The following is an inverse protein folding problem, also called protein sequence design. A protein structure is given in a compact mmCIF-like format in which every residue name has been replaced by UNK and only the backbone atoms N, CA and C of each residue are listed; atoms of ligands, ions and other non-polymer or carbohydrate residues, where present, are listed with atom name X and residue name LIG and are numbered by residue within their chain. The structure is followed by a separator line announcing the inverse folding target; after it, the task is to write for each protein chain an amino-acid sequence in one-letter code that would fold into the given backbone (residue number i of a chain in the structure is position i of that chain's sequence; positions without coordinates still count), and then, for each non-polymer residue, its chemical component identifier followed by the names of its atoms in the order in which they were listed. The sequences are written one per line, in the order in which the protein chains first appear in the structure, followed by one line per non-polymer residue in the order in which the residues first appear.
data_IF_188498720040
#
_entry.id   IF_188498720040
#
_cell.length_a   1.000
_cell.length_b   1.000
_cell.length_c   1.000
_cell.angle_alpha   90.00
_cell.angle_beta   90.00
_cell.angle_gamma   90.00
#
_symmetry.space_group_name_H-M   'P 1'
#
loop_
_entity.id
_entity.type
_entity.pdbx_description
1 polymer ?
#
# COMPACT_ATOMS: atom_id res chain seq x y z
N UNK A 1 -4.54 23.99 -11.06
CA UNK A 1 -3.37 24.47 -10.26
C UNK A 1 -2.06 22.85 -10.31
N UNK A 2 -2.07 22.05 -10.02
CA UNK A 2 -1.67 20.66 -10.44
C UNK A 2 -2.29 19.99 -11.45
N UNK A 3 -3.39 19.70 -11.74
CA UNK A 3 -4.39 18.65 -12.54
C UNK A 3 -3.67 17.20 -12.87
N UNK A 4 -3.29 16.57 -11.78
CA UNK A 4 -2.73 15.31 -11.95
C UNK A 4 -4.01 14.57 -12.75
N UNK A 5 -3.17 13.57 -13.17
CA UNK A 5 -4.13 12.45 -13.65
C UNK A 5 -4.77 11.22 -12.38
N UNK A 6 -3.61 11.16 -11.59
CA UNK A 6 -4.68 10.70 -10.14
C UNK A 6 -3.69 10.88 -8.91
N UNK A 7 -3.86 10.20 -8.03
CA UNK A 7 -3.07 10.68 -6.45
C UNK A 7 -2.80 9.43 -5.97
N UNK A 8 -1.69 9.06 -5.14
CA UNK A 8 -1.47 8.11 -4.48
C UNK A 8 -1.69 8.18 -2.69
N UNK A 9 -2.20 7.55 -2.50
CA UNK A 9 -2.15 8.15 -0.75
C UNK A 9 -1.52 6.61 -0.20
N UNK A 10 -0.07 7.15 0.61
CA UNK A 10 0.60 5.70 1.28
C UNK A 10 1.19 6.59 2.91
N UNK A 11 1.07 5.48 3.50
CA UNK A 11 1.64 5.89 4.80
C UNK A 11 2.13 4.42 5.24
N UNK A 12 3.36 5.04 6.11
CA UNK A 12 4.97 4.24 6.55
C UNK A 12 4.71 4.26 8.19
N UNK A 13 4.69 2.82 8.16
CA UNK A 13 4.95 2.10 9.99
C UNK A 13 6.35 0.98 9.73
N UNK A 14 7.27 2.32 10.73
CA UNK A 14 8.65 1.58 10.90
C UNK A 14 9.60 2.04 10.06
N UNK A 15 10.68 1.70 10.33
CA UNK A 15 12.07 2.27 9.58
C UNK A 15 12.09 1.66 8.30
N UNK A 16 11.78 -0.23 8.22
CA UNK A 16 12.14 -0.86 7.18
C UNK A 16 11.01 -0.77 5.85
N UNK A 17 10.19 0.33 6.38
CA UNK A 17 8.80 0.40 5.54
C UNK A 17 9.01 2.03 4.94
N UNK A 18 10.41 2.59 5.22
CA UNK A 18 10.79 4.29 4.74
C UNK A 18 10.46 4.82 5.94
N UNK A 19 9.98 4.75 7.26
CA UNK A 19 9.43 5.95 8.21
C UNK A 19 10.57 6.27 8.55
N UNK A 20 10.53 7.87 8.14
CA UNK A 20 12.20 8.59 9.19
C UNK A 20 11.17 9.68 9.84
N UNK A 21 10.49 9.78 10.23
CA UNK A 21 9.63 10.73 11.34
C UNK A 21 9.33 9.74 11.79
N UNK A 22 9.55 9.70 13.22
CA UNK A 22 7.94 8.75 14.20
C UNK A 22 7.13 9.76 14.77
N UNK A 23 6.25 10.19 13.54
CA UNK A 23 4.85 10.78 13.69
C UNK A 23 3.97 10.00 13.00
N UNK A 24 2.83 9.44 12.95
CA UNK A 24 2.24 9.17 12.16
C UNK A 24 1.37 10.66 11.36
N UNK A 25 1.93 10.25 9.84
CA UNK A 25 1.84 11.21 8.67
C UNK A 25 1.47 10.34 7.56
N UNK A 26 0.49 11.24 6.60
CA UNK A 26 0.40 10.35 5.50
C UNK A 26 1.06 11.25 4.20
N UNK A 27 1.39 10.55 3.28
CA UNK A 27 1.71 11.44 2.12
C UNK A 27 0.75 11.09 0.54
N UNK A 28 0.63 12.41 0.05
CA UNK A 28 -0.58 12.65 -0.59
C UNK A 28 0.45 13.37 -1.72
N UNK A 29 0.30 11.90 -2.86
CA UNK A 29 1.15 11.83 -3.54
C UNK A 29 0.94 12.36 -5.69
N UNK A 30 0.91 13.64 -6.18
CA UNK A 30 0.24 13.10 -7.45
C UNK A 30 0.84 12.96 -8.48
N UNK A 31 0.22 11.91 -9.28
CA UNK A 31 1.02 11.01 -10.54
C UNK A 31 0.68 11.14 -11.68
N UNK A 32 0.75 11.16 -12.76
CA UNK A 32 0.62 11.64 -14.21
C UNK A 32 1.35 10.43 -14.97
N UNK A 33 0.50 10.07 -16.00
CA UNK A 33 0.49 9.35 -17.07
C UNK A 33 2.02 9.27 -18.07
N UNK A 34 2.80 8.09 -18.51
CA UNK A 34 3.78 7.61 -18.48
C UNK A 34 5.15 7.67 -17.56
N UNK A 35 4.72 8.13 -16.60
CA UNK A 35 5.59 7.96 -15.30
C UNK A 35 5.35 6.45 -14.86
N UNK A 36 7.17 6.19 -14.80
CA UNK A 36 7.57 4.81 -14.34
C UNK A 36 6.88 4.67 -12.95
N UNK A 37 5.64 4.31 -12.56
CA UNK A 37 5.30 3.55 -11.76
C UNK A 37 5.00 2.29 -11.55
N UNK A 38 5.94 2.02 -10.56
CA UNK A 38 5.51 -0.12 -10.80
C UNK A 38 3.98 -0.35 -10.40
N UNK A 39 3.88 -0.75 -11.50
CA UNK A 39 2.17 -1.86 -11.87
C UNK A 39 1.96 -2.45 -11.05
N UNK A 40 0.60 -2.23 -10.09
CA UNK A 40 -0.44 -2.84 -9.30
C UNK A 40 -0.49 -4.02 -9.80
N UNK A 41 -0.90 -4.91 -9.27
CA UNK A 41 -1.49 -6.14 -10.27
C UNK A 41 -1.10 -7.21 -11.15
N UNK A 42 0.50 -7.63 -10.84
CA UNK A 42 1.23 -8.18 -12.29
C UNK A 42 0.57 -9.78 -11.99
N UNK A 43 0.41 -9.96 -10.91
CA UNK A 43 -0.15 -11.81 -11.25
C UNK A 43 -1.06 -11.90 -10.54
N UNK A 44 -2.21 -12.84 -10.42
CA UNK A 44 -3.05 -13.28 -9.64
C UNK A 44 -2.31 -14.21 -8.47
N UNK A 45 -2.43 -14.00 -6.96
CA UNK A 45 -1.72 -14.48 -6.49
C UNK A 45 -2.50 -15.93 -5.87
N UNK A 46 -1.89 -16.91 -5.34
CA UNK A 46 -2.44 -18.29 -5.14
C UNK A 46 -3.44 -18.23 -4.23
N UNK A 47 -4.61 -18.78 -4.62
CA UNK A 47 -6.16 -18.68 -3.76
C UNK A 47 -6.33 -19.21 -2.49
N UNK A 48 -5.43 -20.09 -2.09
CA UNK A 48 -5.46 -21.28 -0.67
C UNK A 48 -4.60 -20.50 -0.48
N UNK A 49 -3.11 -20.39 -0.79
CA UNK A 49 -2.71 -19.07 0.28
C UNK A 49 -3.04 -18.21 1.08
N UNK A 50 -3.74 -17.51 -0.24
CA UNK A 50 -4.72 -16.14 0.42
C UNK A 50 -5.61 -16.63 1.43
N UNK A 51 -6.57 -17.37 1.55
CA UNK A 51 -6.96 -17.91 2.28
C UNK A 51 -6.62 -18.45 3.71
N UNK A 52 -5.46 -19.12 3.61
CA UNK A 52 -4.59 -19.40 5.16
C UNK A 52 -3.81 -18.09 5.70
N UNK A 53 -3.77 -17.11 4.39
CA UNK A 53 -2.96 -15.88 5.50
C UNK A 53 -4.04 -15.10 6.14
N UNK A 54 -5.61 -14.83 5.12
CA UNK A 54 -6.85 -14.00 6.12
C UNK A 54 -7.61 -15.24 7.15
N UNK A 55 -7.31 -16.31 7.50
CA UNK A 55 -7.78 -16.95 8.24
C UNK A 55 -6.75 -16.61 9.36
N UNK A 56 -5.16 -16.61 9.51
CA UNK A 56 -4.49 -16.22 10.82
C UNK A 56 -4.62 -14.41 11.01
N UNK A 57 -4.97 -13.68 9.86
CA UNK A 57 -5.24 -12.26 10.08
C UNK A 57 -6.33 -12.03 10.97
N UNK A 58 -7.53 -12.94 10.53
CA UNK A 58 -9.03 -13.50 11.40
C UNK A 58 -9.06 -13.49 12.69
N UNK A 59 -8.00 -14.53 13.16
CA UNK A 59 -7.44 -14.65 14.48
C UNK A 59 -7.14 -13.56 15.36
N UNK A 60 -6.22 -12.98 14.86
CA UNK A 60 -5.77 -11.95 15.50
C UNK A 60 -6.64 -10.41 15.57
N UNK A 61 -7.65 -10.52 15.14
CA UNK A 61 -8.42 -9.19 15.20
C UNK A 61 -9.41 -9.79 16.22
N UNK A 62 -9.94 -9.91 16.81
CA UNK A 62 -10.73 -10.32 18.21
C UNK A 62 -11.99 -10.52 17.82
N UNK A 63 -12.64 -10.88 16.83
CA UNK A 63 -13.95 -11.01 16.60
C UNK A 63 -14.68 -12.00 17.23
#
# INVERSE_FOLDING_TARGET
ALNPDGLRVMQFNGASAGQTIFHYHVHLRPTYSGQDIRSHGRALPDRDHIKDLATKIRAELGN
#
